data_IF_878803570995
#
_entry.id   IF_878803570995
#
_cell.length_a   1.000
_cell.length_b   1.000
_cell.length_c   1.000
_cell.angle_alpha   90.00
_cell.angle_beta   90.00
_cell.angle_gamma   90.00
#
_symmetry.space_group_name_H-M   'P 1'
#
loop_
_entity.id
_entity.type
_entity.pdbx_description
1 polymer ?
#
# COMPACT_ATOMS: atom_id res chain seq x y z
N UNK A 1 -6.85 -14.03 -10.31
CA UNK A 1 -7.87 -12.71 -10.00
C UNK A 1 -7.47 -11.61 -10.58
N UNK A 2 -6.37 -11.07 -10.58
CA UNK A 2 -5.97 -9.73 -11.66
C UNK A 2 -5.51 -10.03 -12.97
N UNK A 3 -5.56 -10.88 -13.35
CA UNK A 3 -6.01 -11.55 -14.56
C UNK A 3 -7.80 -11.48 -15.25
N UNK A 4 -8.44 -12.22 -14.67
CA UNK A 4 -10.09 -12.30 -14.73
C UNK A 4 -10.30 -10.53 -14.39
N UNK A 5 -9.32 -9.50 -13.81
CA UNK A 5 -10.25 -8.42 -13.63
C UNK A 5 -9.49 -7.60 -15.15
N UNK A 6 -8.06 -7.97 -15.35
CA UNK A 6 -7.41 -7.52 -16.77
C UNK A 6 -8.52 -7.91 -17.93
N UNK A 7 -8.58 -9.27 -18.17
CA UNK A 7 -9.69 -9.59 -19.15
C UNK A 7 -10.77 -9.01 -19.15
N UNK A 8 -11.68 -8.29 -18.08
CA UNK A 8 -12.89 -7.59 -17.92
C UNK A 8 -13.21 -6.91 -18.84
N UNK A 9 -11.56 -5.99 -18.16
CA UNK A 9 -11.32 -4.72 -18.46
C UNK A 9 -11.11 -4.11 -20.10
N UNK A 10 -10.92 -5.21 -20.79
CA UNK A 10 -10.41 -5.41 -22.31
C UNK A 10 -9.30 -5.80 -22.69
N UNK A 11 -8.48 -6.42 -21.70
CA UNK A 11 -6.67 -6.47 -21.67
C UNK A 11 -6.32 -7.70 -22.15
N UNK A 12 -5.57 -8.25 -23.01
CA UNK A 12 -5.22 -9.96 -23.30
C UNK A 12 -4.11 -9.98 -22.22
N UNK A 13 -3.99 -11.15 -21.83
CA UNK A 13 -2.90 -11.71 -21.18
C UNK A 13 -2.48 -12.93 -22.18
N UNK A 14 -0.90 -12.22 -22.15
CA UNK A 14 -0.11 -13.11 -23.26
C UNK A 14 1.13 -13.93 -23.23
N UNK A 15 1.42 -13.73 -21.41
CA UNK A 15 1.82 -14.58 -20.91
C UNK A 15 2.13 -14.74 -19.37
N UNK A 16 1.69 -15.85 -19.14
CA UNK A 16 1.94 -16.06 -17.39
C UNK A 16 2.89 -17.09 -17.22
N UNK A 17 3.93 -16.59 -16.25
CA UNK A 17 5.40 -17.22 -15.25
C UNK A 17 4.75 -17.48 -14.48
N UNK A 18 5.81 -18.84 -14.74
CA UNK A 18 5.56 -19.27 -12.62
C UNK A 18 7.17 -20.10 -12.74
N UNK A 19 7.13 -20.82 -11.61
CA UNK A 19 8.62 -21.31 -11.50
C UNK A 19 8.58 -22.61 -12.29
N UNK A 20 8.01 -23.11 -13.05
CA UNK A 20 8.08 -24.51 -14.17
C UNK A 20 8.08 -23.50 -15.07
N UNK A 21 8.56 -22.25 -15.96
CA UNK A 21 8.53 -21.98 -17.61
C UNK A 21 9.19 -20.45 -17.28
N UNK A 22 10.13 -20.75 -16.24
CA UNK A 22 10.84 -19.15 -16.39
C UNK A 22 11.81 -18.81 -17.60
N UNK A 23 11.86 -19.71 -18.26
CA UNK A 23 12.07 -19.27 -19.85
C UNK A 23 11.48 -18.38 -20.48
N UNK A 24 10.54 -18.78 -20.67
CA UNK A 24 9.50 -17.49 -21.29
C UNK A 24 9.49 -15.90 -21.04
N UNK A 25 10.17 -15.84 -20.04
CA UNK A 25 10.71 -14.31 -19.97
C UNK A 25 11.50 -14.40 -21.29
N UNK A 26 12.05 -15.29 -22.19
CA UNK A 26 12.50 -14.93 -23.43
C UNK A 26 11.90 -14.91 -24.86
N UNK A 27 10.48 -15.49 -24.41
CA UNK A 27 9.18 -15.83 -25.32
C UNK A 27 9.27 -14.25 -25.90
N UNK A 28 8.37 -14.95 -27.16
CA UNK A 28 8.05 -13.45 -28.27
C UNK A 28 6.73 -13.12 -27.46
N UNK A 29 6.30 -13.82 -27.23
CA UNK A 29 4.67 -13.73 -26.55
C UNK A 29 4.97 -12.88 -25.02
N UNK A 30 6.02 -12.58 -23.94
CA UNK A 30 6.31 -12.03 -22.58
C UNK A 30 6.99 -10.69 -23.68
N UNK A 31 7.74 -10.60 -24.61
CA UNK A 31 8.61 -9.51 -25.33
C UNK A 31 7.21 -8.55 -25.85
N UNK A 32 6.13 -9.34 -26.22
CA UNK A 32 4.82 -8.14 -27.06
C UNK A 32 3.92 -7.99 -26.10
N UNK A 33 3.82 -8.10 -24.66
CA UNK A 33 3.65 -7.31 -23.59
C UNK A 33 4.07 -5.55 -23.25
N UNK A 34 2.68 -5.08 -23.33
CA UNK A 34 3.22 -3.85 -22.38
C UNK A 34 3.29 -3.46 -21.49
N UNK A 35 2.68 -4.22 -20.17
CA UNK A 35 3.40 -4.44 -18.83
C UNK A 35 3.00 -5.51 -18.59
N UNK A 36 4.36 -6.02 -17.70
CA UNK A 36 3.79 -7.24 -16.25
C UNK A 36 3.67 -6.83 -15.32
N UNK A 37 2.81 -7.71 -14.08
CA UNK A 37 2.45 -7.49 -12.99
C UNK A 37 3.10 -8.58 -12.39
N UNK A 38 3.70 -8.39 -11.18
CA UNK A 38 4.81 -9.15 -10.78
C UNK A 38 4.35 -8.99 -9.24
N UNK A 39 4.02 -10.19 -8.66
CA UNK A 39 3.50 -10.49 -6.95
C UNK A 39 4.35 -11.58 -7.01
N UNK A 40 5.37 -12.06 -6.38
CA UNK A 40 6.09 -13.27 -5.74
C UNK A 40 6.57 -12.90 -4.61
N UNK A 41 8.28 -12.90 -4.39
CA UNK A 41 8.51 -13.27 -3.42
C UNK A 41 9.76 -12.29 -2.92
N UNK A 42 10.77 -11.63 -1.82
CA UNK A 42 11.21 -11.43 -1.85
C UNK A 42 12.95 -11.90 -2.47
N UNK A 43 12.79 -12.81 -2.29
CA UNK A 43 13.77 -14.04 -2.71
C UNK A 43 14.32 -13.56 -3.90
N UNK A 44 13.29 -13.46 -5.10
CA UNK A 44 13.19 -14.21 -6.95
C UNK A 44 12.61 -12.28 -7.25
N UNK A 45 11.81 -11.54 -6.73
CA UNK A 45 11.87 -9.96 -6.96
C UNK A 45 12.21 -9.73 -7.99
N UNK A 46 13.80 -9.22 -7.32
CA UNK A 46 15.25 -8.70 -8.07
C UNK A 46 15.29 -9.35 -9.26
N UNK A 47 15.51 -10.73 -9.51
CA UNK A 47 15.79 -11.64 -10.77
C UNK A 47 14.48 -11.35 -11.76
N UNK A 48 12.91 -11.75 -11.39
CA UNK A 48 12.33 -11.22 -11.90
C UNK A 48 11.99 -9.88 -12.55
N UNK A 49 12.67 -8.95 -11.64
CA UNK A 49 12.82 -7.42 -12.43
C UNK A 49 13.70 -7.34 -13.65
N UNK A 50 15.08 -7.94 -13.74
CA UNK A 50 15.64 -7.64 -14.29
C UNK A 50 15.73 -8.30 -15.54
N UNK A 51 15.01 -9.49 -15.46
CA UNK A 51 14.58 -10.27 -16.87
C UNK A 51 13.49 -9.54 -17.34
N UNK A 52 12.35 -9.54 -16.61
CA UNK A 52 11.40 -7.67 -17.62
C UNK A 52 12.00 -6.73 -17.86
N UNK A 53 13.04 -6.00 -17.37
CA UNK A 53 13.80 -4.99 -18.04
C UNK A 53 14.65 -5.52 -19.42
N UNK A 54 15.56 -6.54 -18.93
CA UNK A 54 16.24 -7.30 -20.19
C UNK A 54 14.95 -7.34 -21.36
N UNK A 55 13.79 -7.58 -21.09
CA UNK A 55 12.77 -7.72 -22.43
C UNK A 55 12.43 -6.95 -22.75
N UNK A 56 12.41 -5.87 -22.66
CA UNK A 56 12.11 -4.13 -22.70
C UNK A 56 10.31 -4.19 -22.26
N UNK A 57 10.00 -5.53 -20.90
CA UNK A 57 8.43 -4.92 -20.77
C UNK A 57 8.73 -3.80 -19.64
N UNK A 58 8.00 -2.55 -19.50
CA UNK A 58 7.36 -2.11 -18.36
C UNK A 58 7.32 -3.28 -16.78
N UNK A 59 6.84 -2.66 -16.52
CA UNK A 59 6.61 -3.82 -14.91
C UNK A 59 5.62 -2.89 -13.51
N UNK A 60 5.06 -3.52 -13.36
CA UNK A 60 4.02 -3.64 -11.90
C UNK A 60 4.45 -4.32 -10.97
N UNK A 61 4.98 -3.59 -10.01
CA UNK A 61 5.06 -5.18 -8.88
C UNK A 61 5.23 -4.45 -7.52
N UNK A 62 4.07 -5.41 -6.55
CA UNK A 62 4.20 -5.54 -5.19
C UNK A 62 4.45 -6.20 -4.27
N UNK A 63 6.21 -7.07 -5.21
CA UNK A 63 6.50 -7.54 -3.72
C UNK A 63 7.72 -6.30 -3.14
N UNK A 64 7.47 -7.00 -1.91
CA UNK A 64 8.46 -6.59 -1.05
C UNK A 64 9.62 -7.16 -0.47
N UNK A 65 10.51 -6.40 0.34
CA UNK A 65 12.00 -7.20 0.57
C UNK A 65 12.80 -7.18 0.28
N UNK A 66 13.00 -6.23 -0.92
CA UNK A 66 14.08 -6.62 -2.23
C UNK A 66 14.92 -5.07 -1.79
N UNK A 67 14.24 -4.01 -1.44
CA UNK A 67 14.89 -2.58 -1.45
C UNK A 67 16.03 -2.18 -0.89
N UNK A 68 16.47 -2.74 0.13
CA UNK A 68 17.27 -3.04 1.18
C UNK A 68 18.98 -3.14 0.39
N UNK A 69 18.76 -4.12 -0.72
CA UNK A 69 19.68 -4.81 -1.23
C UNK A 69 19.86 -3.95 -2.44
N UNK A 70 18.52 -4.15 -3.65
CA UNK A 70 18.81 -3.61 -4.58
C UNK A 70 18.16 -2.03 -5.07
N UNK A 71 17.13 -1.34 -3.94
CA UNK A 71 16.32 0.01 -4.06
C UNK A 71 17.43 0.90 -4.52
N UNK A 72 18.30 0.87 -4.77
CA UNK A 72 19.44 2.23 -5.29
C UNK A 72 19.66 2.21 -6.64
N UNK A 73 19.59 0.48 -7.21
CA UNK A 73 20.23 0.01 -8.86
C UNK A 73 18.92 0.45 -9.28
N UNK A 74 17.62 -0.35 -8.90
CA UNK A 74 16.42 -0.05 -9.66
C UNK A 74 15.96 0.94 -9.88
N UNK A 75 16.00 2.15 -8.55
CA UNK A 75 15.68 3.47 -9.08
C UNK A 75 16.49 3.78 -10.08
N UNK A 76 17.87 3.73 -9.87
CA UNK A 76 18.86 4.29 -11.41
C UNK A 76 18.23 3.79 -12.61
N UNK A 77 17.95 2.36 -12.56
CA UNK A 77 17.91 1.36 -13.59
C UNK A 77 16.08 2.78 -14.31
N UNK A 78 15.31 3.30 -13.48
CA UNK A 78 14.33 3.67 -13.74
C UNK A 78 14.58 4.97 -14.36
N UNK A 79 15.23 5.70 -13.31
CA UNK A 79 15.75 7.47 -13.46
C UNK A 79 16.53 7.56 -15.03
N UNK A 80 17.48 6.97 -15.16
CA UNK A 80 18.57 7.10 -16.30
C UNK A 80 18.58 6.31 -16.88
N UNK A 81 18.09 5.17 -16.49
CA UNK A 81 18.18 3.77 -17.81
C UNK A 81 17.38 3.55 -18.30
N UNK A 82 16.45 4.45 -18.61
CA UNK A 82 14.97 3.70 -19.59
C UNK A 82 14.54 2.89 -19.07
N UNK A 83 14.30 2.49 -17.85
CA UNK A 83 13.35 1.31 -17.15
C UNK A 83 12.25 1.91 -16.56
N UNK A 84 11.22 0.81 -16.66
CA UNK A 84 9.82 1.64 -15.80
C UNK A 84 9.64 0.44 -15.10
N UNK A 85 9.49 0.94 -13.85
CA UNK A 85 8.93 0.52 -12.76
C UNK A 85 7.86 1.24 -11.78
N UNK A 86 6.44 0.65 -11.76
CA UNK A 86 5.40 1.46 -10.97
C UNK A 86 5.38 0.06 -10.04
N UNK A 87 6.13 0.45 -8.53
CA UNK A 87 5.90 -0.11 -7.26
C UNK A 87 4.98 0.56 -6.58
N UNK A 88 4.68 -0.64 -5.40
CA UNK A 88 3.54 -0.25 -4.33
C UNK A 88 4.01 -1.36 -3.44
N UNK A 89 3.89 -1.68 -1.81
CA UNK A 89 3.83 -2.17 -0.72
C UNK A 89 1.91 -2.68 -0.86
N UNK A 90 1.38 -2.12 -1.72
CA UNK A 90 -0.33 -1.92 -1.05
C UNK A 90 -0.83 -1.50 -2.25
N UNK A 91 -1.50 -2.58 -3.18
CA UNK A 91 -2.38 -2.43 -4.10
C UNK A 91 -4.23 -1.83 -3.94
N UNK A 92 -4.25 -1.54 -3.07
CA UNK A 92 -5.53 -0.71 -2.68
C UNK A 92 -5.86 0.52 -3.13
N UNK A 93 -6.91 0.78 -3.52
CA UNK A 93 -7.35 1.57 -4.30
C UNK A 93 -8.15 2.69 -3.39
N UNK A 94 -9.05 2.21 -2.09
CA UNK A 94 -9.31 2.39 -1.30
C UNK A 94 -8.44 2.49 -0.04
N UNK A 95 -7.44 2.02 -0.15
CA UNK A 95 -6.40 2.41 1.26
C UNK A 95 -5.04 3.68 0.37
N UNK A 96 -5.48 3.68 -0.78
CA UNK A 96 -4.02 4.93 -1.80
C UNK A 96 -5.54 6.00 -1.47
N UNK A 97 -6.51 5.95 -2.05
CA UNK A 97 -7.25 7.84 -1.96
C UNK A 97 -7.64 7.68 -0.18
N UNK A 98 -7.98 6.17 0.89
CA UNK A 98 -7.94 7.58 1.78
C UNK A 98 -6.67 7.44 2.74
N UNK A 99 -5.45 7.34 2.38
CA UNK A 99 -3.99 7.50 2.93
C UNK A 99 -4.08 9.13 2.20
N UNK A 100 -4.75 10.20 0.97
CA UNK A 100 -4.28 11.15 0.47
C UNK A 100 -5.65 11.90 0.92
N UNK A 101 -6.76 11.24 1.69
CA UNK A 101 -7.68 12.14 2.07
C UNK A 101 -7.04 12.31 3.64
N UNK A 102 -6.29 11.21 3.99
CA UNK A 102 -6.10 11.38 5.94
C UNK A 102 -5.08 12.51 5.94
N UNK A 103 -4.27 12.23 4.69
CA UNK A 103 -3.24 13.55 4.35
C UNK A 103 -3.13 14.75 4.44
N UNK A 104 -4.29 15.16 3.49
CA UNK A 104 -5.26 16.35 3.47
C UNK A 104 -5.81 17.02 4.77
N UNK A 105 -6.19 15.76 5.18
CA UNK A 105 -7.16 16.37 6.58
C UNK A 105 -6.47 16.23 7.95
N UNK A 106 -5.02 15.77 8.03
CA UNK A 106 -3.98 16.03 9.21
C UNK A 106 -3.40 17.52 8.74
N UNK A 107 -3.50 18.15 7.63
CA UNK A 107 -2.90 19.49 7.10
C UNK A 107 -4.11 20.46 7.76
N UNK A 108 -5.45 19.94 7.43
CA UNK A 108 -6.11 21.01 7.89
C UNK A 108 -6.05 21.23 9.32
N UNK A 109 -6.13 19.76 10.13
CA UNK A 109 -6.11 20.03 11.43
C UNK A 109 -4.59 20.32 12.43
N UNK A 110 -3.68 19.91 11.33
CA UNK A 110 -2.92 21.01 12.14
C UNK A 110 -2.53 22.14 12.70
N UNK A 111 -3.57 23.12 12.01
CA UNK A 111 -4.18 24.67 12.57
C UNK A 111 -5.60 24.28 13.77
N UNK A 112 -5.90 23.65 14.25
CA UNK A 112 -6.82 23.24 15.05
C UNK A 112 -6.40 22.38 16.35
N UNK A 113 -5.70 22.43 17.20
CA UNK A 113 -4.97 22.16 18.18
C UNK A 113 -6.04 21.31 19.51
N UNK A 114 -7.17 21.95 18.95
CA UNK A 114 -8.50 21.35 19.64
C UNK A 114 -8.90 20.31 20.13
N UNK A 115 -8.75 19.89 18.89
CA UNK A 115 -8.90 18.34 18.19
C UNK A 115 -7.41 17.45 18.24
N UNK A 116 -7.73 16.24 19.08
CA UNK A 116 -6.83 15.50 19.67
C UNK A 116 -7.26 14.34 18.39
N UNK A 117 -6.01 13.82 17.93
CA UNK A 117 -5.94 12.45 16.73
C UNK A 117 -6.18 11.35 17.25
N UNK A 118 -7.04 10.55 17.07
CA UNK A 118 -6.42 9.07 17.39
C UNK A 118 -6.74 8.04 16.44
N UNK A 119 -6.05 6.84 16.06
CA UNK A 119 -6.03 5.83 15.17
C UNK A 119 -6.55 4.16 15.80
N UNK A 120 -7.66 3.85 15.23
CA UNK A 120 -7.55 2.14 15.31
C UNK A 120 -7.95 1.39 14.11
N UNK A 121 -7.62 0.69 14.50
CA UNK A 121 -7.09 -0.97 12.89
C UNK A 121 -7.76 -1.40 13.56
N UNK A 122 -8.33 -2.58 12.94
CA UNK A 122 -9.35 -3.82 13.21
C UNK A 122 -8.70 -5.11 11.94
N UNK A 123 -8.19 -6.39 12.73
CA UNK A 123 -7.87 -6.97 11.51
C UNK A 123 -8.78 -8.65 11.95
N UNK A 124 -8.70 -9.44 11.40
CA UNK A 124 -8.82 -10.69 11.64
C UNK A 124 -8.29 -11.58 12.74
N UNK A 125 -8.28 -12.40 13.68
CA UNK A 125 -7.58 -12.92 14.47
C UNK A 125 -6.18 -13.63 14.36
N UNK A 126 -6.07 -14.14 13.35
CA UNK A 126 -4.55 -14.35 12.74
C UNK A 126 -3.22 -13.55 12.38
N UNK A 127 -3.81 -12.61 12.68
CA UNK A 127 -2.74 -11.29 11.98
C UNK A 127 -1.61 -11.06 13.17
N UNK A 128 -0.68 -11.03 12.94
CA UNK A 128 0.05 -11.07 13.98
C UNK A 128 0.95 -9.65 14.40
N UNK A 129 1.02 -8.93 13.10
CA UNK A 129 1.29 -7.57 13.56
C UNK A 129 0.56 -6.69 14.11
N UNK A 130 0.89 -5.82 15.03
CA UNK A 130 -0.27 -4.74 15.45
C UNK A 130 1.11 -3.54 16.28
N UNK A 131 0.76 -2.80 15.62
CA UNK A 131 -0.18 -2.07 14.59
C UNK A 131 0.32 -2.56 13.03
N UNK A 132 -0.87 -3.34 11.74
CA UNK A 132 -0.80 -3.24 10.83
C UNK A 132 0.17 -2.14 9.63
N UNK A 133 1.04 -3.07 9.24
CA UNK A 133 1.95 -2.28 8.12
C UNK A 133 0.81 -0.99 7.02
N UNK A 134 -0.28 -1.45 6.83
CA UNK A 134 -0.92 -0.07 6.72
C UNK A 134 -1.32 0.90 7.68
N UNK A 135 -1.78 0.36 8.77
CA UNK A 135 -2.06 1.28 9.93
C UNK A 135 -0.83 2.73 10.29
N UNK A 136 -0.10 1.70 10.47
CA UNK A 136 1.85 2.35 10.39
C UNK A 136 1.49 3.62 9.37
N UNK A 137 1.93 3.17 7.88
CA UNK A 137 1.53 4.06 6.81
C UNK A 137 0.83 5.49 6.98
N UNK A 138 -0.36 4.97 7.28
CA UNK A 138 -1.71 6.39 8.09
C UNK A 138 -0.82 6.85 8.68
N UNK A 139 0.00 6.08 9.92
CA UNK A 139 0.24 7.49 11.03
C UNK A 139 1.33 8.04 10.30
N UNK A 140 2.48 7.63 9.61
CA UNK A 140 3.41 8.62 9.10
C UNK A 140 2.85 9.62 8.49
N UNK A 141 1.84 9.07 7.94
CA UNK A 141 1.23 10.34 6.95
C UNK A 141 0.42 11.54 7.82
N UNK A 142 -0.42 11.17 9.05
CA UNK A 142 -0.37 12.07 10.07
C UNK A 142 0.79 12.91 10.38
N UNK A 143 1.77 12.51 10.34
CA UNK A 143 3.16 12.87 11.08
C UNK A 143 3.46 14.44 10.08
N UNK A 144 3.75 13.39 9.10
CA UNK A 144 4.19 14.03 8.12
C UNK A 144 3.66 15.35 7.46
N UNK A 145 2.07 15.45 8.14
CA UNK A 145 1.49 16.80 7.86
C UNK A 145 0.90 17.30 8.91
N UNK A 146 1.42 17.12 10.33
CA UNK A 146 0.64 17.43 11.87
C UNK A 146 2.08 17.88 12.45
N UNK A 147 2.36 19.00 12.47
CA UNK A 147 3.63 19.53 13.37
C UNK A 147 3.81 19.41 14.61
N UNK A 148 2.16 19.93 15.75
CA UNK A 148 2.16 19.33 16.61
C UNK A 148 2.36 18.19 17.37
N UNK A 149 2.18 17.06 16.19
CA UNK A 149 2.81 15.68 16.67
C UNK A 149 3.97 15.56 16.25
N UNK A 150 4.61 14.34 17.18
CA UNK A 150 5.97 13.73 16.68
C UNK A 150 6.56 13.02 16.77
N UNK A 151 4.89 11.78 17.02
CA UNK A 151 5.11 10.43 17.31
C UNK A 151 3.85 9.54 17.41
N UNK A 152 3.92 8.36 16.51
CA UNK A 152 2.67 7.54 17.12
C UNK A 152 3.38 6.63 17.75
N UNK A 153 2.39 6.31 18.94
CA UNK A 153 2.83 5.09 19.99
C UNK A 153 1.48 4.15 19.79
N UNK A 154 2.08 2.78 20.08
CA UNK A 154 1.08 1.61 20.48
C UNK A 154 0.31 1.79 21.43
N UNK A 155 -1.07 1.94 20.90
CA UNK A 155 -2.46 2.45 21.79
C UNK A 155 -2.50 1.21 22.77
N UNK A 156 -4.14 0.80 22.78
CA UNK A 156 -4.65 -0.98 23.15
C UNK A 156 -4.73 -1.83 22.30
N UNK A 157 -4.59 -2.98 22.70
CA UNK A 157 -4.26 -3.87 21.97
C UNK A 157 -6.08 -4.82 22.85
N UNK A 158 -7.05 -4.97 21.74
CA UNK A 158 -8.26 -5.96 22.47
C UNK A 158 -7.92 -7.19 21.36
N UNK A 159 -7.58 -8.09 22.24
CA UNK A 159 -7.70 -9.54 21.59
C UNK A 159 -8.78 -9.96 21.37
N UNK A 160 -8.74 -11.44 20.81
CA UNK A 160 -10.14 -12.15 20.03
C UNK A 160 -11.21 -12.18 21.19
N UNK A 161 -10.47 -12.80 22.67
CA UNK A 161 -10.99 -12.91 23.71
C UNK A 161 -11.54 -11.69 24.46
N UNK A 162 -11.48 -10.67 23.91
CA UNK A 162 -11.67 -9.08 24.54
C UNK A 162 -10.68 -8.95 25.47
N UNK A 163 -9.85 -9.48 25.87
CA UNK A 163 -8.78 -9.30 26.46
C UNK A 163 -8.01 -8.15 26.09
N UNK A 164 -7.80 -6.74 26.73
CA UNK A 164 -7.70 -5.53 26.81
C UNK A 164 -6.18 -5.21 26.93
N UNK A 165 -5.01 -4.95 26.40
CA UNK A 165 -3.72 -4.92 27.19
C UNK A 165 -3.45 -3.05 26.22
N UNK A 166 -2.34 -2.69 27.11
CA UNK A 166 -1.69 -1.60 26.46
C UNK A 166 -2.77 -0.21 26.99
N UNK A 167 -2.21 0.97 26.75
CA UNK A 167 -2.63 2.26 27.11
C UNK A 167 -2.86 2.96 25.90
N UNK A 168 -3.90 3.73 25.79
CA UNK A 168 -4.12 4.66 24.61
C UNK A 168 -4.07 5.94 25.29
N UNK A 169 -3.07 6.07 26.88
CA UNK A 169 -2.75 7.66 27.35
C UNK A 169 -1.18 7.92 26.98
N UNK A 170 -1.22 9.02 26.30
CA UNK A 170 -0.07 9.02 26.09
C UNK A 170 0.30 10.88 26.14
N UNK A 171 1.55 11.42 25.71
CA UNK A 171 2.31 13.02 25.74
C UNK A 171 1.44 13.37 24.70
N UNK A 172 1.36 14.83 24.83
CA UNK A 172 0.47 15.89 23.92
C UNK A 172 0.66 15.93 22.96
N UNK A 173 2.17 15.41 22.71
CA UNK A 173 2.67 15.66 21.28
C UNK A 173 3.07 14.04 20.45
N UNK A 174 2.05 13.38 21.27
CA UNK A 174 1.93 11.97 20.98
C UNK A 174 0.42 11.38 20.29
N UNK A 175 0.31 10.67 19.73
CA UNK A 175 -1.04 9.85 19.58
C UNK A 175 -1.21 8.42 19.37
N UNK A 176 -2.40 7.80 20.17
CA UNK A 176 -2.27 6.39 19.73
C UNK A 176 -2.82 5.70 18.54
N UNK A 177 -2.08 4.95 18.31
CA UNK A 177 -2.57 3.87 17.31
C UNK A 177 -3.19 2.54 18.26
N UNK A 178 -4.46 2.27 18.00
CA UNK A 178 -5.39 1.00 18.80
C UNK A 178 -5.76 -0.08 17.92
N UNK A 179 -5.37 -1.32 18.19
CA UNK A 179 -5.57 -2.04 17.46
C UNK A 179 -6.39 -3.19 17.97
N UNK A 180 -7.46 -4.05 17.26
CA UNK A 180 -8.32 -4.92 17.22
C UNK A 180 -8.41 -5.92 16.48
N UNK A 181 -8.42 -7.13 17.29
CA UNK A 181 -8.78 -8.54 16.69
C UNK A 181 -9.91 -8.97 16.65
N UNK A 182 -10.72 -9.35 15.49
CA UNK A 182 -11.97 -9.58 15.23
C UNK A 182 -12.55 -10.51 14.37
N UNK A 183 -12.87 -11.87 14.67
CA UNK A 183 -13.48 -12.54 13.21
C UNK A 183 -12.48 -12.92 11.99
N UNK A 184 -13.06 -12.52 11.23
CA UNK A 184 -12.68 -12.75 9.50
C UNK A 184 -11.93 -11.34 9.13
N UNK A 185 -12.25 -10.17 10.03
CA UNK A 185 -12.01 -8.91 9.18
C UNK A 185 -10.44 -8.64 8.11
N UNK A 186 -10.97 -7.83 7.08
CA UNK A 186 -9.75 -8.29 6.20
C UNK A 186 -9.12 -6.63 6.22
N UNK A 187 -9.84 -5.88 7.33
CA UNK A 187 -9.07 -4.46 7.78
C UNK A 187 -9.95 -3.36 7.57
N UNK A 188 -9.63 -2.77 8.63
CA UNK A 188 -10.34 -1.34 9.09
C UNK A 188 -9.49 -0.56 9.30
N UNK A 189 -9.75 0.68 9.37
CA UNK A 189 -9.35 1.73 9.25
C UNK A 189 -9.88 2.90 9.96
N UNK A 190 -9.87 3.53 11.23
CA UNK A 190 -10.48 4.56 11.55
C UNK A 190 -9.38 5.58 12.07
N UNK A 191 -9.55 6.59 11.47
CA UNK A 191 -8.65 8.21 12.12
C UNK A 191 -9.37 8.88 12.69
N UNK A 192 -9.34 9.54 14.21
CA UNK A 192 -10.56 10.02 14.52
C UNK A 192 -9.99 11.33 15.39
N UNK A 193 -10.56 12.61 15.37
CA UNK A 193 -9.97 13.34 15.49
C UNK A 193 -11.30 14.06 16.33
N UNK A 194 -10.69 14.32 17.70
CA UNK A 194 -11.98 14.67 18.77
C UNK A 194 -11.60 15.77 19.82
N UNK A 195 -12.68 16.80 19.75
CA UNK A 195 -12.68 18.00 20.60
C UNK A 195 -14.14 17.73 21.75
N UNK A 196 -13.97 18.57 22.46
CA UNK A 196 -15.00 19.01 23.71
C UNK A 196 -16.22 19.21 22.39
N UNK A 197 -16.47 19.79 21.54
CA UNK A 197 -17.77 20.25 20.93
C UNK A 197 -18.12 18.82 19.98
N UNK A 198 -17.46 18.33 19.32
CA UNK A 198 -18.02 17.16 18.86
C UNK A 198 -16.20 16.66 17.91
N UNK A 199 -16.75 15.48 17.15
CA UNK A 199 -15.51 14.54 16.47
C UNK A 199 -15.69 14.51 14.73
N UNK A 200 -14.19 14.42 14.36
CA UNK A 200 -14.77 14.08 12.83
C UNK A 200 -14.23 13.11 12.93
N UNK A 201 -14.63 11.55 11.99
CA UNK A 201 -13.66 10.36 12.13
C UNK A 201 -13.58 9.85 10.11
N UNK A 202 -12.90 9.86 9.59
CA UNK A 202 -12.66 8.82 8.86
C UNK A 202 -12.63 7.25 8.64
N UNK A 203 -13.13 6.46 7.76
CA UNK A 203 -12.82 5.30 7.72
C UNK A 203 -12.84 4.42 6.63
N UNK A 204 -11.63 3.85 6.16
CA UNK A 204 -11.58 2.90 5.48
C UNK A 204 -11.67 1.47 5.77
N UNK A 205 -13.02 0.34 5.34
CA UNK A 205 -13.24 -0.92 5.63
C UNK A 205 -13.16 -1.79 4.29
N UNK A 206 -12.09 -2.72 4.21
CA UNK A 206 -12.30 -3.76 3.46
C UNK A 206 -13.06 -4.60 3.29
N UNK A 207 -14.01 -4.90 2.22
CA UNK A 207 -14.49 -5.82 2.30
C UNK A 207 -13.84 -7.29 1.62
N UNK A 208 -13.48 -7.27 0.39
CA UNK A 208 -12.63 -8.07 0.36
C UNK A 208 -11.07 -7.72 -0.22
N UNK A 209 -9.89 -8.86 -0.70
CA UNK A 209 -8.96 -8.51 -1.94
C UNK A 209 -9.23 -8.23 -3.26
N UNK A 210 -10.19 -7.81 -3.73
CA UNK A 210 -10.39 -7.57 -5.17
C UNK A 210 -10.23 -6.28 -5.40
N UNK A 211 -10.35 -5.59 -4.14
CA UNK A 211 -9.89 -3.93 -5.03
C UNK A 211 -8.14 -3.99 -4.80
N UNK A 212 -6.91 -4.73 -4.40
CA UNK A 212 -5.53 -5.15 -4.41
C UNK A 212 -5.60 -5.37 -5.99
N UNK A 213 -6.21 -6.20 -6.44
CA UNK A 213 -6.33 -6.87 -7.62
C UNK A 213 -6.76 -6.03 -9.04
N UNK A 214 -7.51 -4.89 -8.48
CA UNK A 214 -8.03 -3.70 -9.69
C UNK A 214 -6.94 -2.88 -9.58
N UNK A 215 -6.20 -2.72 -8.74
CA UNK A 215 -5.55 -1.81 -8.33
C UNK A 215 -4.20 -1.69 -9.17
N UNK A 216 -3.79 -3.10 -9.30
CA UNK A 216 -2.72 -3.60 -9.54
C UNK A 216 -2.90 -3.66 -11.12
N UNK A 217 -3.96 -3.92 -11.75
CA UNK A 217 -4.57 -3.64 -13.31
C UNK A 217 -4.50 -2.07 -13.67
N UNK A 218 -5.02 -0.93 -12.50
CA UNK A 218 -4.86 0.16 -13.01
C UNK A 218 -3.82 0.71 -12.81
N UNK A 219 -2.82 0.29 -12.08
CA UNK A 219 -1.42 0.49 -12.14
C UNK A 219 -0.77 0.25 -13.25
N UNK A 220 -1.13 -0.99 -14.10
CA UNK A 220 -0.60 -1.49 -15.40
C UNK A 220 -1.00 -0.57 -16.47
N UNK A 221 -2.77 0.07 -16.48
CA UNK A 221 -3.08 1.35 -17.48
C UNK A 221 -2.02 2.40 -17.20
N UNK A 222 -2.07 2.86 -16.02
CA UNK A 222 -1.05 4.16 -16.01
C UNK A 222 0.25 3.85 -16.34
N UNK A 223 0.94 2.64 -16.06
CA UNK A 223 2.31 2.05 -16.49
C UNK A 223 2.44 1.88 -18.10
N UNK A 224 1.37 1.83 -18.50
CA UNK A 224 1.69 1.88 -20.07
C UNK A 224 1.51 2.22 -20.75
N UNK A 225 1.67 3.89 -20.04
CA UNK A 225 1.47 5.28 -20.95
C UNK A 225 2.24 6.45 -20.49
N UNK A 226 2.91 5.62 -19.22
CA UNK A 226 3.91 6.70 -18.74
C UNK A 226 5.71 5.76 -18.30
N UNK A 227 6.15 6.20 -17.68
CA UNK A 227 7.64 6.03 -17.72
C UNK A 227 8.68 6.28 -16.61
N UNK A 228 9.76 5.72 -16.01
CA UNK A 228 10.65 5.89 -15.08
C UNK A 228 10.09 4.86 -13.96
N UNK A 229 9.96 5.34 -12.45
CA UNK A 229 9.77 5.24 -11.39
C UNK A 229 8.27 5.97 -10.57
N UNK A 230 7.63 5.25 -10.92
CA UNK A 230 6.44 5.14 -10.49
C UNK A 230 5.43 4.29 -9.09
N UNK A 231 4.45 5.13 -8.76
CA UNK A 231 3.84 4.77 -7.49
C UNK A 231 2.02 4.87 -7.20
N UNK A 232 1.60 4.42 -6.55
CA UNK A 232 0.26 4.61 -6.34
C UNK A 232 0.02 6.20 -5.70
N UNK A 233 0.48 7.38 -5.84
CA UNK A 233 0.58 8.66 -5.65
C UNK A 233 0.35 9.16 -7.23
N UNK A 234 0.59 8.83 -8.28
CA UNK A 234 1.30 8.87 -9.20
C UNK A 234 -0.55 8.97 -10.16
N UNK A 235 -1.28 7.98 -9.65
CA UNK A 235 -2.29 7.53 -10.18
C UNK A 235 -2.99 8.43 -9.74
N UNK A 236 -3.22 9.68 -8.66
CA UNK A 236 -3.97 10.52 -8.05
C UNK A 236 -3.56 11.82 -8.44
N UNK A 237 -3.73 12.22 -9.54
CA UNK A 237 -3.68 14.06 -9.35
C UNK A 237 -4.49 14.66 -8.59
N UNK A 238 -4.23 14.73 -7.61
CA UNK A 238 -4.62 15.90 -6.11
C UNK A 238 -4.06 17.53 -6.51
#
# INVERSE_FOLDING_TARGET
>A
SSDLIAIARGHEIVSIIDVDNQDDFNSEAFKSADVAIEFTNPMVAYDNYMKTFAAGVKLVSGSTGWMDKHGDEVKELCTKGGKTLFWSSNFSLGVAIFSAVNKYLAKIMNNFPAYEVSMTETHHIHKLDAPSGTAITLAEGILENMNRKSKWVKGTMVAPDGTVSGTSECAENEFPVNSIREGEVFGIHTIRYDSEADSISITHDAKNRKGFALGAVLAAEYTSRHEGLLGMSDLFQF
#
